data_IF_805194135934
#
_entry.id   IF_805194135934
#
_cell.length_a   1.000
_cell.length_b   1.000
_cell.length_c   1.000
_cell.angle_alpha   90.00
_cell.angle_beta   90.00
_cell.angle_gamma   90.00
#
_symmetry.space_group_name_H-M   'P 1'
#
loop_
_entity.id
_entity.type
_entity.pdbx_description
1 polymer ?
#
# COMPACT_ATOMS: atom_id res chain seq x y z
N UNK A 1 -25.36 89.62 26.16
CA UNK A 1 -24.31 89.51 27.20
C UNK A 1 -23.93 88.10 26.36
N UNK A 2 -22.60 87.72 26.00
CA UNK A 2 -21.54 87.28 25.64
C UNK A 2 -22.04 85.67 25.83
N UNK A 3 -21.08 84.44 25.64
CA UNK A 3 -20.01 84.74 24.66
C UNK A 3 -19.83 83.42 24.50
N UNK A 4 -19.25 83.00 22.90
CA UNK A 4 -18.01 81.28 23.50
C UNK A 4 -18.65 81.10 21.59
N UNK A 5 -17.01 81.31 21.36
CA UNK A 5 -16.13 80.78 19.99
C UNK A 5 -16.01 79.34 20.65
N UNK A 6 -16.11 78.47 19.41
CA UNK A 6 -15.48 77.18 19.68
C UNK A 6 -14.69 76.87 17.71
N UNK A 7 -13.32 77.35 17.49
CA UNK A 7 -12.78 76.61 16.38
C UNK A 7 -12.80 75.17 16.26
N UNK A 8 -13.71 75.35 14.53
CA UNK A 8 -13.59 74.11 13.87
C UNK A 8 -12.23 73.76 13.29
N UNK A 9 -11.82 72.36 13.98
CA UNK A 9 -10.40 72.03 13.83
C UNK A 9 -10.36 70.57 13.11
N UNK A 10 -9.91 70.54 11.82
CA UNK A 10 -10.02 69.55 10.89
C UNK A 10 -9.15 68.64 11.26
N UNK A 11 -9.50 67.35 11.68
CA UNK A 11 -8.76 66.31 11.53
C UNK A 11 -8.66 64.99 10.68
N UNK A 12 -7.67 65.30 9.92
CA UNK A 12 -7.16 63.94 8.64
C UNK A 12 -6.95 62.77 9.11
N UNK A 13 -7.94 62.27 9.23
CA UNK A 13 -8.16 60.90 9.88
C UNK A 13 -6.60 60.19 8.72
N UNK A 14 -5.53 59.28 9.46
CA UNK A 14 -4.87 58.68 8.83
C UNK A 14 -5.91 57.42 8.38
N UNK A 15 -5.80 57.21 7.53
CA UNK A 15 -6.24 55.43 7.52
C UNK A 15 -4.91 54.37 7.52
N UNK A 16 -5.29 53.34 8.33
CA UNK A 16 -3.78 52.66 8.62
C UNK A 16 -4.15 51.71 7.51
N UNK A 17 -2.66 51.53 7.09
CA UNK A 17 -1.68 50.38 6.03
C UNK A 17 -2.15 49.44 6.24
N UNK A 18 -3.49 48.69 4.88
CA UNK A 18 -3.77 47.76 4.90
C UNK A 18 -2.47 46.99 4.83
N UNK A 19 -2.22 46.05 5.76
CA UNK A 19 -1.34 45.02 6.39
C UNK A 19 -1.52 44.13 4.85
N UNK A 20 -0.91 43.15 4.15
CA UNK A 20 -1.17 42.08 3.53
C UNK A 20 -1.50 40.89 4.79
N UNK A 21 -2.48 40.53 5.13
CA UNK A 21 -2.35 39.16 5.62
C UNK A 21 -1.63 38.16 4.94
N UNK A 22 -0.81 37.72 5.61
CA UNK A 22 0.01 36.67 5.04
C UNK A 22 -1.24 35.77 5.04
N UNK A 23 -1.79 34.89 4.03
CA UNK A 23 -2.89 33.83 4.65
C UNK A 23 -2.01 32.93 5.22
N UNK A 24 -2.24 32.71 6.62
CA UNK A 24 -2.05 31.05 6.91
C UNK A 24 -2.99 30.18 6.76
N UNK A 25 -2.62 29.54 5.73
CA UNK A 25 -3.46 28.52 5.29
C UNK A 25 -4.57 27.62 5.62
N UNK A 26 -5.73 27.74 5.39
CA UNK A 26 -6.50 27.62 6.09
C UNK A 26 -6.81 26.28 6.66
N UNK A 27 -7.75 25.24 7.52
CA UNK A 27 -7.39 24.35 8.33
C UNK A 27 -7.68 22.98 7.10
N UNK A 28 -8.96 23.38 5.93
CA UNK A 28 -8.97 23.12 4.96
C UNK A 28 -7.88 23.05 3.95
N UNK A 29 -7.36 23.54 3.64
CA UNK A 29 -5.71 24.10 3.03
C UNK A 29 -4.97 22.72 2.85
N UNK A 30 -4.81 23.07 4.62
CA UNK A 30 -3.70 21.61 4.96
C UNK A 30 -4.08 20.55 4.85
N UNK A 31 -5.43 19.96 5.45
CA UNK A 31 -6.06 18.86 5.08
C UNK A 31 -5.85 18.27 3.42
N UNK A 32 -6.00 18.92 2.54
CA UNK A 32 -5.82 18.79 0.96
C UNK A 32 -4.44 18.72 0.59
N UNK A 33 -3.54 19.34 1.18
CA UNK A 33 -1.95 19.71 0.63
C UNK A 33 -1.57 18.26 1.82
N UNK A 34 -1.47 17.92 2.90
CA UNK A 34 -1.29 16.51 3.16
C UNK A 34 -2.07 15.27 2.39
N UNK A 35 -3.35 15.17 1.52
CA UNK A 35 -3.88 14.73 1.19
C UNK A 35 -2.86 13.87 -0.51
N UNK A 36 -2.25 14.84 -0.92
CA UNK A 36 -1.76 15.94 -2.17
C UNK A 36 -0.49 15.01 -1.74
N UNK A 37 0.31 15.23 -0.72
CA UNK A 37 1.72 14.62 -0.59
C UNK A 37 1.58 13.23 -0.19
N UNK A 38 0.68 12.69 1.11
CA UNK A 38 -0.07 11.50 0.64
C UNK A 38 0.21 10.25 -0.53
N UNK A 39 -0.56 11.31 -1.35
CA UNK A 39 -0.69 10.34 -2.89
C UNK A 39 0.43 10.29 -3.39
N UNK A 40 1.47 11.63 -3.35
CA UNK A 40 2.58 11.97 -4.03
C UNK A 40 3.48 10.85 -3.83
N UNK A 41 3.88 10.76 -2.13
CA UNK A 41 4.65 9.60 -1.38
C UNK A 41 3.87 8.11 -2.21
N UNK A 42 3.13 7.84 -2.22
CA UNK A 42 2.45 6.29 -2.67
C UNK A 42 2.66 6.31 -4.01
N UNK A 43 2.81 7.00 -4.59
CA UNK A 43 3.66 6.64 -6.17
C UNK A 43 4.86 6.79 -6.26
N UNK A 44 5.66 7.73 -5.40
CA UNK A 44 7.17 7.74 -5.54
C UNK A 44 7.79 6.02 -5.03
N UNK A 45 6.89 5.71 -3.71
CA UNK A 45 7.35 4.76 -2.69
C UNK A 45 7.12 3.33 -3.82
N UNK A 46 5.93 3.28 -4.51
CA UNK A 46 5.22 2.10 -5.11
C UNK A 46 4.90 2.24 -6.57
N UNK A 47 6.11 2.36 -6.94
CA UNK A 47 6.20 2.22 -8.67
C UNK A 47 5.46 1.32 -9.68
N UNK A 48 5.50 0.15 -8.89
CA UNK A 48 4.23 -1.06 -9.22
C UNK A 48 2.87 -0.78 -9.43
N UNK A 49 2.44 -0.07 -8.08
CA UNK A 49 1.46 0.31 -8.19
C UNK A 49 0.93 1.33 -8.66
N UNK A 50 2.02 2.43 -8.93
CA UNK A 50 1.43 3.54 -9.74
C UNK A 50 1.74 2.72 -11.34
N UNK A 51 2.04 1.85 -11.99
CA UNK A 51 1.54 1.66 -13.07
C UNK A 51 0.67 1.15 -13.17
N UNK A 52 0.11 0.64 -12.36
CA UNK A 52 -1.48 0.18 -12.44
C UNK A 52 -2.64 0.67 -12.16
N UNK A 53 -2.01 1.67 -11.55
CA UNK A 53 -3.31 2.70 -11.52
C UNK A 53 -3.09 3.46 -13.07
N UNK A 54 -2.51 3.53 -13.91
CA UNK A 54 -1.55 4.34 -15.10
C UNK A 54 -1.31 5.34 -14.67
N UNK A 55 -0.45 5.46 -13.77
CA UNK A 55 0.57 6.57 -13.59
C UNK A 55 2.49 6.31 -13.96
N UNK A 56 2.73 6.55 -15.47
CA UNK A 56 3.74 5.80 -16.12
C UNK A 56 5.41 6.45 -15.81
N UNK A 57 5.08 7.89 -15.11
CA UNK A 57 6.34 8.32 -14.71
C UNK A 57 7.60 7.56 -13.94
N UNK A 58 7.21 6.13 -13.34
CA UNK A 58 8.20 5.66 -12.77
C UNK A 58 7.95 3.90 -13.46
N UNK A 59 7.63 3.98 -14.54
CA UNK A 59 8.01 2.47 -14.96
C UNK A 59 9.40 1.11 -14.91
N UNK A 60 9.88 2.08 -15.17
CA UNK A 60 11.42 1.47 -15.08
C UNK A 60 12.04 1.12 -13.73
N UNK A 61 11.26 1.20 -13.07
CA UNK A 61 11.55 1.53 -11.56
C UNK A 61 10.44 0.46 -10.93
N UNK A 62 11.75 -0.57 -9.60
CA UNK A 62 11.22 -1.73 -8.77
C UNK A 62 11.98 -1.00 -7.82
N UNK A 63 10.94 -0.73 -6.46
CA UNK A 63 11.67 -0.18 -5.63
C UNK A 63 12.08 -1.58 -4.62
N UNK A 64 13.07 -1.97 -3.89
CA UNK A 64 13.13 -3.37 -2.77
C UNK A 64 12.12 -2.58 -1.51
N UNK A 65 12.15 -3.56 -0.79
CA UNK A 65 11.39 -3.29 0.73
C UNK A 65 12.66 -3.48 1.45
N UNK A 66 13.45 -3.30 1.99
CA UNK A 66 14.21 -2.96 3.21
C UNK A 66 13.71 -2.62 4.08
N UNK A 67 14.20 -3.24 5.58
CA UNK A 67 14.13 -2.68 7.14
C UNK A 67 13.93 -0.97 7.12
N UNK A 68 15.08 -0.42 6.06
CA UNK A 68 15.01 0.85 6.86
C UNK A 68 13.70 1.79 5.84
N UNK A 69 13.38 0.98 4.80
CA UNK A 69 12.13 1.68 4.11
C UNK A 69 11.20 1.11 5.17
N UNK A 70 10.88 0.43 5.74
CA UNK A 70 9.54 0.06 6.45
C UNK A 70 9.39 0.96 7.56
N UNK A 71 10.70 1.19 8.39
CA UNK A 71 11.02 2.27 9.85
C UNK A 71 10.44 3.58 8.44
N UNK A 72 11.07 4.09 7.69
CA UNK A 72 10.21 5.37 6.96
C UNK A 72 8.97 5.62 6.35
N UNK A 73 8.24 4.56 6.38
CA UNK A 73 6.85 4.04 6.10
C UNK A 73 5.92 4.16 6.98
N UNK A 74 6.75 3.90 8.02
CA UNK A 74 6.15 3.75 10.06
C UNK A 74 5.78 5.04 10.34
N UNK A 75 6.99 5.85 9.75
CA UNK A 75 7.44 7.28 10.69
C UNK A 75 6.57 8.03 9.83
N UNK A 76 6.77 8.25 8.89
CA UNK A 76 5.91 9.04 7.83
C UNK A 76 3.84 8.80 7.92
N UNK A 77 3.99 7.68 8.18
CA UNK A 77 1.96 7.64 8.69
C UNK A 77 2.17 7.91 9.87
N UNK A 78 3.04 7.48 10.77
CA UNK A 78 2.88 8.40 12.13
C UNK A 78 3.02 10.03 11.89
N UNK A 79 3.66 10.41 11.62
CA UNK A 79 3.98 11.84 11.21
C UNK A 79 2.70 12.74 10.67
N UNK A 80 1.99 11.98 9.32
CA UNK A 80 1.06 12.28 9.00
C UNK A 80 -0.10 12.25 10.20
N UNK A 81 -0.59 11.52 10.68
CA UNK A 81 -1.52 10.70 11.93
C UNK A 81 -1.59 11.89 12.74
N UNK A 82 -0.24 12.38 12.70
CA UNK A 82 0.02 14.22 13.99
C UNK A 82 -0.54 14.80 13.01
N UNK A 83 -0.05 15.44 12.02
CA UNK A 83 -0.59 16.16 12.02
C UNK A 83 -2.36 16.47 11.10
N UNK A 84 -3.22 15.35 11.03
CA UNK A 84 -4.00 15.80 10.68
C UNK A 84 -5.14 15.51 12.10
N UNK A 85 -4.66 15.27 12.90
CA UNK A 85 -5.01 15.33 14.48
C UNK A 85 -4.88 16.15 15.37
N UNK A 86 -3.99 17.69 14.63
CA UNK A 86 -3.46 18.98 14.74
C UNK A 86 -4.14 19.68 13.96
N UNK A 87 -5.03 19.37 13.14
CA UNK A 87 -6.11 20.23 12.40
C UNK A 87 -7.24 20.11 13.18
N UNK A 88 -8.06 21.07 13.49
CA UNK A 88 -9.17 21.33 14.45
C UNK A 88 -10.44 21.08 13.41
N UNK A 89 -11.67 20.87 14.31
CA UNK A 89 -12.64 20.58 13.33
C UNK A 89 -13.34 22.13 13.30
N UNK A 90 -13.12 23.02 13.86
CA UNK A 90 -14.05 24.36 13.73
C UNK A 90 -13.53 25.17 12.04
N UNK A 91 -14.53 25.35 11.72
CA UNK A 91 -14.11 25.31 10.50
C UNK A 91 -13.54 24.95 9.25
N UNK A 92 -13.74 23.48 9.56
CA UNK A 92 -13.49 22.80 8.38
C UNK A 92 -14.65 22.50 7.66
N UNK A 93 -14.76 22.85 6.12
CA UNK A 93 -16.32 22.69 5.30
C UNK A 93 -16.08 20.79 5.31
N UNK A 94 -17.40 20.53 5.34
CA UNK A 94 -17.60 18.38 5.13
C UNK A 94 -16.69 18.24 4.21
N UNK A 95 -16.32 17.86 3.20
CA UNK A 95 -15.69 18.01 2.13
C UNK A 95 -14.07 17.39 2.85
N UNK A 96 -13.81 18.31 3.62
CA UNK A 96 -12.41 18.03 4.26
C UNK A 96 -12.38 17.56 5.25
N UNK A 97 -13.57 17.81 6.16
CA UNK A 97 -13.44 16.87 7.71
C UNK A 97 -13.62 15.10 6.73
N UNK A 98 -14.44 14.87 5.71
CA UNK A 98 -14.30 13.78 5.38
C UNK A 98 -13.01 13.19 5.07
N UNK A 99 -12.47 13.76 4.05
CA UNK A 99 -11.22 13.63 3.83
C UNK A 99 -10.03 13.21 4.86
N UNK A 100 -10.56 14.07 5.89
CA UNK A 100 -9.15 14.00 7.71
C UNK A 100 -9.77 12.70 7.53
N UNK A 101 -10.65 12.21 7.93
CA UNK A 101 -11.41 11.20 8.43
C UNK A 101 -11.05 9.94 7.48
N UNK A 102 -10.66 9.66 6.12
CA UNK A 102 -10.15 8.83 5.54
C UNK A 102 -8.96 8.68 5.53
N UNK A 103 -8.17 9.81 5.84
CA UNK A 103 -6.88 9.97 5.84
C UNK A 103 -6.33 9.16 6.91
N UNK A 104 -6.77 9.33 8.06
CA UNK A 104 -6.61 9.12 9.18
C UNK A 104 -7.18 7.19 9.35
N UNK A 105 -8.26 6.78 8.73
CA UNK A 105 -8.64 5.56 8.79
C UNK A 105 -7.32 5.43 7.41
N UNK A 106 -6.69 5.76 6.86
CA UNK A 106 -5.52 5.62 5.95
C UNK A 106 -4.09 4.86 6.77
N UNK A 107 -4.26 5.80 7.55
CA UNK A 107 -2.61 6.10 8.49
C UNK A 107 -2.94 5.25 9.37
N UNK A 108 -4.51 4.94 10.09
CA UNK A 108 -4.03 3.24 11.19
C UNK A 108 -4.31 1.89 10.38
N UNK A 109 -4.53 1.91 9.61
CA UNK A 109 -4.68 0.66 8.22
C UNK A 109 -3.16 0.43 8.51
N UNK A 110 -2.79 1.24 7.69
CA UNK A 110 -1.39 1.06 7.57
C UNK A 110 -0.11 1.07 8.48
N UNK A 111 -0.34 1.56 9.45
CA UNK A 111 0.33 1.69 10.81
C UNK A 111 -0.11 -0.37 11.57
N UNK A 112 -1.27 -0.16 11.08
CA UNK A 112 -1.70 -1.79 11.76
C UNK A 112 -1.17 -2.92 10.87
N UNK A 113 -0.97 -2.52 9.36
CA UNK A 113 -0.13 -3.46 8.94
C UNK A 113 1.35 -3.48 8.65
N UNK A 114 1.92 -2.50 8.77
CA UNK A 114 3.47 -2.37 9.50
C UNK A 114 4.18 -2.77 11.02
N UNK A 115 3.03 -3.04 11.94
CA UNK A 115 3.24 -3.16 13.49
C UNK A 115 2.61 -4.21 13.61
N UNK A 116 1.57 -4.68 13.43
CA UNK A 116 1.02 -5.81 13.68
C UNK A 116 0.92 -7.41 12.73
N UNK A 117 0.83 -7.01 11.51
CA UNK A 117 0.80 -8.26 10.93
C UNK A 117 1.83 -8.13 9.94
N UNK A 118 2.48 -7.28 9.70
CA UNK A 118 4.21 -7.30 8.94
C UNK A 118 4.65 -8.37 8.40
N UNK A 119 3.47 -7.84 7.55
CA UNK A 119 3.62 -8.95 5.68
C UNK A 119 5.14 -9.67 5.35
N UNK A 120 5.99 -8.35 5.11
CA UNK A 120 7.25 -8.05 4.79
C UNK A 120 8.21 -9.34 5.53
N UNK A 121 7.82 -9.17 7.05
CA UNK A 121 8.50 -10.02 7.95
C UNK A 121 8.11 -11.39 8.28
N UNK A 122 6.66 -11.60 7.99
CA UNK A 122 5.55 -12.93 8.59
C UNK A 122 5.09 -13.41 7.12
N UNK A 123 5.40 -13.34 6.19
CA UNK A 123 4.67 -13.60 5.03
C UNK A 123 5.76 -13.73 3.74
N UNK A 124 6.76 -14.60 3.56
CA UNK A 124 7.36 -14.79 1.96
C UNK A 124 6.49 -14.26 1.10
N UNK A 125 5.30 -14.36 0.70
CA UNK A 125 4.59 -14.13 -0.49
C UNK A 125 4.02 -12.26 -0.45
N UNK A 126 4.11 -11.86 0.59
CA UNK A 126 4.65 -10.46 0.22
C UNK A 126 5.18 -9.76 -0.62
N UNK A 127 5.94 -10.80 -1.04
CA UNK A 127 6.97 -9.91 -2.12
C UNK A 127 6.39 -10.31 -3.48
N UNK A 128 5.28 -11.00 -3.77
CA UNK A 128 5.08 -11.45 -5.24
C UNK A 128 4.37 -10.42 -5.48
N UNK A 129 4.22 -9.04 -5.15
CA UNK A 129 3.76 -8.23 -6.22
C UNK A 129 4.72 -7.39 -6.39
N UNK A 130 6.49 -7.45 -5.85
CA UNK A 130 7.21 -6.40 -6.33
C UNK A 130 8.15 -7.24 -7.42
N UNK A 131 8.15 -8.47 -7.42
CA UNK A 131 9.12 -9.76 -8.33
C UNK A 131 7.86 -10.21 -9.44
N UNK A 132 6.71 -11.03 -9.49
CA UNK A 132 5.86 -11.12 -10.48
C UNK A 132 4.94 -9.53 -10.75
N UNK A 133 4.27 -9.50 -9.97
CA UNK A 133 3.39 -8.07 -10.26
C UNK A 133 3.45 -6.97 -11.24
N UNK A 134 5.07 -6.58 -10.24
CA UNK A 134 5.74 -5.30 -10.67
C UNK A 134 5.85 -5.66 -12.79
N UNK A 135 6.43 -6.86 -12.94
CA UNK A 135 6.72 -6.87 -14.24
C UNK A 135 5.58 -7.10 -15.33
N UNK A 136 4.78 -8.25 -14.30
CA UNK A 136 3.49 -8.08 -15.26
C UNK A 136 3.08 -7.07 -15.32
N UNK A 137 2.45 -5.93 -14.53
CA UNK A 137 2.15 -4.88 -14.80
C UNK A 137 2.44 -3.63 -16.06
N UNK A 138 3.76 -3.76 -16.75
CA UNK A 138 4.20 -3.74 -17.73
C UNK A 138 3.85 -3.83 -18.50
N UNK A 139 3.85 -5.34 -18.72
CA UNK A 139 3.08 -5.56 -19.95
C UNK A 139 1.30 -5.13 -20.27
N UNK A 140 0.98 -5.35 -19.19
CA UNK A 140 -0.64 -5.27 -18.66
C UNK A 140 -1.12 -4.04 -19.09
N UNK A 141 -0.61 -3.12 -18.28
CA UNK A 141 -0.83 -1.12 -18.44
C UNK A 141 0.16 -0.73 -19.13
N UNK A 142 1.00 -0.56 -19.50
CA UNK A 142 1.98 0.45 -20.22
C UNK A 142 1.75 0.32 -21.91
N UNK A 143 0.84 1.54 -22.39
CA UNK A 143 1.19 1.51 -23.66
C UNK A 143 2.00 2.30 -24.47
N UNK A 144 1.89 1.58 -25.62
CA UNK A 144 3.15 1.79 -26.72
C UNK A 144 4.26 0.81 -27.34
N UNK A 145 4.78 1.11 -28.19
CA UNK A 145 5.92 -0.13 -28.88
C UNK A 145 6.42 -1.05 -28.02
N UNK A 146 6.04 -2.38 -28.31
CA UNK A 146 6.38 -3.65 -27.95
C UNK A 146 8.22 -3.48 -27.25
N UNK A 147 9.25 -2.64 -27.92
CA UNK A 147 10.45 -2.58 -27.69
C UNK A 147 10.86 -2.09 -26.42
N UNK A 148 9.74 -0.91 -26.56
CA UNK A 148 9.53 0.12 -25.18
C UNK A 148 9.06 -1.11 -23.78
N UNK A 149 8.14 -1.28 -24.05
CA UNK A 149 7.79 -2.51 -23.05
C UNK A 149 8.56 -3.34 -22.08
N UNK A 150 9.02 -3.85 -23.14
CA UNK A 150 10.14 -5.20 -23.27
C UNK A 150 11.39 -4.71 -22.51
N UNK A 151 11.64 -3.50 -23.01
CA UNK A 151 13.08 -2.92 -22.20
C UNK A 151 12.78 -2.41 -20.49
N UNK A 152 11.33 -1.64 -20.52
CA UNK A 152 10.73 -1.90 -19.02
C UNK A 152 10.83 -3.17 -18.13
N UNK A 153 10.49 -3.77 -18.81
CA UNK A 153 10.30 -5.22 -18.17
C UNK A 153 11.25 -5.68 -18.04
N UNK A 154 12.73 -5.56 -18.65
CA UNK A 154 14.29 -6.10 -18.34
C UNK A 154 14.93 -5.49 -17.30
N UNK A 155 14.61 -3.68 -17.15
CA UNK A 155 14.43 -3.21 -16.21
C UNK A 155 14.37 -3.41 -14.55
N UNK A 156 12.79 -3.92 -14.35
CA UNK A 156 12.25 -4.55 -13.45
C UNK A 156 12.87 -5.95 -13.42
N UNK A 157 13.08 -6.97 -13.88
CA UNK A 157 13.77 -7.84 -14.02
C UNK A 157 14.97 -8.01 -13.13
N UNK A 158 15.71 -7.07 -13.70
CA UNK A 158 17.44 -6.75 -13.17
C UNK A 158 17.04 -6.17 -11.87
N UNK A 159 16.08 -5.59 -11.48
CA UNK A 159 16.03 -5.53 -9.93
C UNK A 159 15.30 -6.24 -8.72
N UNK A 160 14.86 -7.48 -9.48
CA UNK A 160 14.04 -8.51 -8.50
C UNK A 160 15.31 -9.29 -8.02
N UNK A 161 16.84 -9.40 -8.38
CA UNK A 161 17.70 -10.34 -6.89
C UNK A 161 17.59 -9.03 -5.64
N UNK A 162 17.51 -7.77 -6.12
CA UNK A 162 17.99 -6.88 -4.92
C UNK A 162 16.86 -7.30 -3.75
N UNK A 163 15.35 -7.01 -4.60
CA UNK A 163 13.87 -6.89 -3.67
C UNK A 163 14.27 -8.55 -2.81
N UNK A 164 14.35 -9.42 -3.68
CA UNK A 164 14.48 -11.17 -2.99
C UNK A 164 15.80 -11.01 -2.17
N UNK A 165 16.78 -10.11 -2.20
CA UNK A 165 18.06 -10.28 -0.95
C UNK A 165 17.46 -9.07 0.73
N UNK A 166 16.68 -8.45 -0.49
CA UNK A 166 16.09 -7.35 0.83
C UNK A 166 14.75 -8.45 2.05
N UNK A 167 14.24 -9.29 0.82
CA UNK A 167 13.32 -10.30 1.31
C UNK A 167 13.79 -11.39 2.46
N UNK A 168 15.18 -11.87 2.14
CA UNK A 168 15.72 -12.37 2.96
C UNK A 168 16.17 -12.03 4.45
N UNK A 169 16.03 -10.82 4.11
CA UNK A 169 16.79 -10.38 5.90
C UNK A 169 15.70 -9.84 6.31
N UNK A 170 14.44 -9.37 5.35
CA UNK A 170 13.34 -9.16 6.29
C UNK A 170 12.42 -10.07 7.02
N UNK A 171 12.41 -11.43 6.21
CA UNK A 171 11.66 -12.83 6.40
C UNK A 171 12.35 -13.43 7.76
N UNK A 172 11.56 -12.96 8.74
CA UNK A 172 12.28 -13.75 10.32
C UNK A 172 11.64 -14.07 10.92
N UNK A 173 9.96 -13.93 11.00
CA UNK A 173 8.90 -14.42 11.54
C UNK A 173 7.56 -15.23 11.15
N UNK A 174 8.15 -15.76 9.40
CA UNK A 174 7.32 -16.51 8.85
C UNK A 174 6.81 -17.96 10.08
N UNK A 175 5.45 -17.57 9.87
CA UNK A 175 4.95 -19.18 10.36
C UNK A 175 5.02 -20.44 9.60
N UNK A 176 5.00 -21.81 10.02
CA UNK A 176 5.65 -22.86 8.83
C UNK A 176 4.38 -22.42 8.30
N UNK A 177 3.13 -22.60 7.82
CA UNK A 177 1.99 -22.86 7.16
C UNK A 177 2.36 -21.53 6.24
N UNK A 178 2.58 -20.42 6.15
CA UNK A 178 3.03 -19.29 4.97
C UNK A 178 4.43 -19.58 4.71
N UNK A 179 5.10 -20.29 5.21
CA UNK A 179 6.35 -20.89 4.11
C UNK A 179 6.25 -21.87 3.53
N UNK A 180 5.34 -22.99 3.94
CA UNK A 180 4.78 -23.80 3.52
C UNK A 180 4.08 -23.45 1.72
N UNK A 181 3.15 -22.60 2.42
CA UNK A 181 2.20 -22.28 1.23
C UNK A 181 3.37 -20.97 0.14
N UNK A 182 4.40 -20.54 0.30
CA UNK A 182 5.56 -19.82 -0.28
C UNK A 182 5.86 -20.62 -1.41
N UNK A 183 6.94 -22.05 -0.49
CA UNK A 183 7.19 -22.89 -1.18
C UNK A 183 6.43 -23.49 -2.57
N UNK A 184 5.19 -23.42 -2.50
CA UNK A 184 4.21 -24.29 -3.50
C UNK A 184 4.15 -23.23 -4.56
N UNK A 185 3.97 -21.80 -4.27
CA UNK A 185 2.85 -21.20 -4.86
C UNK A 185 4.58 -20.14 -5.77
N UNK A 186 6.14 -20.11 -5.49
CA UNK A 186 6.63 -19.22 -5.87
C UNK A 186 7.52 -19.88 -7.07
N UNK A 187 7.70 -21.03 -7.30
CA UNK A 187 7.45 -21.87 -8.87
C UNK A 187 6.93 -21.19 -9.87
N UNK A 188 5.73 -20.45 -9.62
CA UNK A 188 4.77 -19.87 -10.72
C UNK A 188 5.63 -18.52 -11.13
N UNK A 189 6.26 -18.44 -10.53
CA UNK A 189 7.19 -16.87 -10.63
C UNK A 189 8.39 -17.77 -11.41
N UNK A 190 9.02 -18.87 -11.13
CA UNK A 190 10.09 -19.52 -12.20
C UNK A 190 9.40 -19.33 -13.74
N UNK A 191 8.07 -20.17 -14.05
CA UNK A 191 7.77 -20.10 -15.17
C UNK A 191 6.64 -18.84 -15.88
N UNK A 192 6.26 -18.01 -14.88
CA UNK A 192 6.18 -16.78 -15.67
C UNK A 192 7.65 -16.23 -16.11
N UNK A 193 8.49 -16.30 -15.65
CA UNK A 193 9.65 -15.58 -16.26
C UNK A 193 10.01 -16.67 -17.49
N UNK A 194 10.23 -17.69 -16.93
CA UNK A 194 10.80 -18.73 -18.00
C UNK A 194 10.12 -18.79 -19.81
N UNK A 195 8.71 -18.77 -19.57
CA UNK A 195 7.82 -18.80 -20.37
C UNK A 195 7.10 -17.54 -20.88
N UNK A 196 6.08 -17.01 -20.02
CA UNK A 196 5.10 -15.99 -20.23
C UNK A 196 6.21 -14.76 -20.02
N UNK A 197 7.23 -13.90 -19.89
CA UNK A 197 7.88 -13.00 -20.53
C UNK A 197 8.23 -13.24 -21.36
N UNK A 198 9.16 -14.13 -21.82
CA UNK A 198 9.88 -13.86 -23.20
C UNK A 198 8.71 -14.27 -24.70
N UNK A 199 7.31 -14.58 -24.75
CA UNK A 199 6.27 -14.72 -25.42
C UNK A 199 5.73 -13.38 -25.10
N UNK A 200 5.80 -12.67 -24.04
CA UNK A 200 4.82 -11.01 -24.19
C UNK A 200 5.72 -10.36 -24.74
N UNK A 201 7.21 -10.50 -24.65
CA UNK A 201 8.35 -9.72 -25.53
C UNK A 201 8.47 -10.45 -26.94
N UNK A 202 8.18 -10.99 -27.60
CA UNK A 202 8.47 -11.36 -28.88
C UNK A 202 8.14 -10.63 -30.02
N UNK A 203 7.18 -9.89 -29.93
CA UNK A 203 6.82 -8.83 -30.43
C UNK A 203 7.82 -7.47 -30.36
N UNK A 204 9.24 -7.67 -29.99
CA UNK A 204 10.19 -6.94 -29.87
C UNK A 204 11.27 -7.56 -30.77
N UNK A 205 11.58 -6.94 -32.27
CA UNK A 205 13.03 -7.54 -32.70
C UNK A 205 13.95 -7.24 -32.58
N UNK A 206 14.19 -5.84 -31.69
CA UNK A 206 15.65 -5.53 -31.06
C UNK A 206 16.25 -6.46 -30.24
N UNK A 207 17.40 -6.52 -31.15
CA UNK A 207 18.60 -7.48 -30.30
C UNK A 207 19.39 -6.95 -29.32
N UNK A 208 19.37 -6.13 -28.97
CA UNK A 208 20.14 -5.36 -27.78
C UNK A 208 18.69 -5.50 -26.65
N UNK A 209 17.69 -5.10 -26.59
CA UNK A 209 17.02 -5.12 -25.88
C UNK A 209 16.35 -6.60 -25.40
N UNK A 210 16.29 -7.19 -26.61
CA UNK A 210 15.89 -9.05 -26.05
C UNK A 210 17.10 -9.27 -25.24
N UNK A 211 18.69 -9.09 -25.70
CA UNK A 211 19.51 -9.65 -24.99
C UNK A 211 19.87 -9.22 -23.61
N UNK A 212 19.34 -7.44 -23.15
CA UNK A 212 18.72 -7.14 -21.60
C UNK A 212 18.11 -7.95 -20.80
N UNK A 213 16.80 -8.08 -21.67
CA UNK A 213 16.09 -9.09 -20.77
C UNK A 213 16.27 -10.49 -20.85
N UNK A 214 16.78 -11.26 -21.53
CA UNK A 214 17.14 -12.17 -21.06
C UNK A 214 18.01 -12.77 -19.89
N UNK A 215 19.23 -11.44 -20.06
CA UNK A 215 20.03 -11.26 -18.88
C UNK A 215 19.28 -11.00 -17.65
N UNK A 216 18.94 -10.09 -17.61
CA UNK A 216 17.72 -9.50 -16.25
C UNK A 216 17.12 -11.16 -15.76
N UNK A 217 16.36 -11.82 -16.97
CA UNK A 217 15.24 -12.62 -16.90
C UNK A 217 16.37 -13.93 -15.86
N UNK A 218 17.63 -14.44 -16.27
CA UNK A 218 18.65 -15.21 -15.88
C UNK A 218 18.81 -14.67 -14.11
N UNK A 219 19.28 -13.76 -13.92
CA UNK A 219 19.36 -13.06 -13.13
C UNK A 219 18.18 -13.16 -11.94
N UNK A 220 17.15 -12.95 -12.52
CA UNK A 220 15.95 -12.94 -11.70
C UNK A 220 15.24 -14.31 -11.19
N UNK A 221 15.30 -15.61 -12.20
CA UNK A 221 15.15 -17.08 -12.00
C UNK A 221 16.02 -17.43 -10.81
N UNK A 222 17.36 -17.13 -11.00
CA UNK A 222 18.36 -17.62 -10.40
C UNK A 222 18.23 -16.91 -8.65
N UNK A 223 17.89 -15.76 -8.72
CA UNK A 223 17.33 -15.63 -7.28
C UNK A 223 16.23 -15.58 -7.11
N UNK A 224 15.23 -16.27 -7.59
CA UNK A 224 13.97 -16.63 -7.21
C UNK A 224 14.27 -17.70 -6.45
N UNK A 225 15.07 -18.91 -7.28
CA UNK A 225 15.52 -20.47 -6.99
C UNK A 225 16.06 -20.70 -5.35
N UNK A 226 16.95 -19.42 -5.41
CA UNK A 226 17.61 -19.09 -4.17
C UNK A 226 17.05 -19.02 -3.13
N UNK A 227 15.99 -17.87 -3.57
CA UNK A 227 14.83 -17.06 -2.35
C UNK A 227 14.29 -18.99 -1.77
N UNK A 228 13.90 -19.31 -2.85
CA UNK A 228 12.74 -21.13 -2.44
C UNK A 228 13.64 -22.18 -1.69
N UNK A 229 15.43 -21.70 -1.92
CA UNK A 229 15.95 -22.73 -1.58
C UNK A 229 15.91 -22.42 0.15
N UNK A 230 16.55 -21.25 0.24
CA UNK A 230 16.52 -20.50 1.70
C UNK A 230 15.31 -21.06 2.79
N UNK A 231 13.94 -20.74 1.58
CA UNK A 231 12.68 -21.20 2.88
C UNK A 231 12.42 -22.32 3.01
N UNK A 232 13.12 -23.11 2.01
CA UNK A 232 13.57 -24.96 2.27
C UNK A 232 13.69 -25.12 3.53
N UNK A 233 15.24 -24.72 3.54
CA UNK A 233 16.06 -24.55 4.70
C UNK A 233 16.03 -23.90 6.11
N UNK A 234 15.18 -23.27 5.79
CA UNK A 234 14.61 -22.07 7.19
C UNK A 234 14.13 -22.96 8.15
N UNK A 235 14.82 -22.64 9.50
CA UNK A 235 13.70 -23.13 10.57
C UNK A 235 12.66 -22.19 11.03
N UNK A 236 11.55 -22.50 11.63
CA UNK A 236 10.48 -21.89 12.03
C UNK A 236 11.09 -21.09 13.24
N UNK A 237 10.90 -19.85 13.56
CA UNK A 237 11.60 -18.88 14.49
C UNK A 237 10.62 -19.69 15.86
N UNK A 238 11.46 -19.49 17.50
CA UNK A 238 10.22 -19.77 18.41
C UNK A 238 9.22 -19.22 18.81
N UNK A 239 8.34 -19.39 18.52
CA UNK A 239 6.71 -18.54 18.20
C UNK A 239 6.34 -18.05 16.99
N UNK A 240 6.68 -18.36 16.36
CA UNK A 240 6.63 -18.31 14.63
C UNK A 240 4.95 -18.94 15.16
N UNK A 241 3.93 -17.98 14.85
CA UNK A 241 2.41 -18.36 14.79
C UNK A 241 1.15 -17.90 13.42
N UNK A 242 0.46 -18.21 13.10
CA UNK A 242 -0.61 -17.57 12.37
C UNK A 242 -1.34 -16.76 13.22
N UNK A 243 -1.16 -16.78 14.30
CA UNK A 243 -2.84 -16.21 15.55
C UNK A 243 -1.37 -15.05 15.20
N UNK A 244 -2.18 -13.53 15.72
CA UNK A 244 -1.72 -12.60 15.68
C UNK A 244 -1.84 -12.04 17.33
N UNK A 245 -2.81 -12.90 18.29
CA UNK A 245 -3.15 -12.61 19.67
C UNK A 245 -4.76 -11.77 19.45
N UNK A 246 -5.59 -11.86 20.80
CA UNK A 246 -6.57 -11.32 20.70
C UNK A 246 -6.24 -9.89 20.56
N UNK A 247 -5.79 -9.50 21.29
CA UNK A 247 -5.73 -7.56 21.11
C UNK A 247 -4.44 -6.74 19.82
N UNK A 248 -4.35 -7.61 19.52
CA UNK A 248 -3.51 -7.14 18.10
C UNK A 248 -4.94 -7.35 16.95
N UNK A 249 -5.37 -8.70 17.09
CA UNK A 249 -6.33 -8.80 16.43
C UNK A 249 -7.48 -7.52 16.58
N UNK A 250 -8.02 -7.23 17.67
CA UNK A 250 -9.08 -6.52 17.99
C UNK A 250 -8.26 -4.70 17.53
N UNK A 251 -7.02 -4.73 17.67
CA UNK A 251 -6.43 -3.48 17.20
C UNK A 251 -6.14 -3.16 15.49
N UNK A 252 -6.04 -4.52 14.88
CA UNK A 252 -6.30 -4.61 13.51
C UNK A 252 -7.25 -4.66 13.19
N UNK A 253 -8.52 -5.18 13.17
CA UNK A 253 -9.90 -4.79 13.23
C UNK A 253 -10.28 -3.21 13.32
N UNK A 254 -9.58 -2.85 14.74
CA UNK A 254 -10.56 -1.59 15.06
C UNK A 254 -9.77 -0.44 13.93
N UNK A 255 -8.51 -0.67 13.10
CA UNK A 255 -7.97 0.30 11.93
C UNK A 255 -8.49 0.15 11.07
N UNK A 256 -9.15 -0.93 10.95
CA UNK A 256 -9.69 -1.27 9.23
C UNK A 256 -10.88 -1.01 9.23
N UNK A 257 -11.86 -1.55 10.25
CA UNK A 257 -13.41 -1.19 10.04
C UNK A 257 -13.14 0.39 10.54
N UNK A 258 -12.73 1.08 11.10
CA UNK A 258 -12.99 2.45 12.22
C UNK A 258 -13.94 2.27 13.74
N UNK A 259 -14.48 0.75 13.50
CA UNK A 259 -15.00 0.54 14.86
C UNK A 259 -14.00 -0.60 15.75
N UNK A 260 -14.77 -0.53 17.21
CA UNK A 260 -14.14 -1.45 18.13
C UNK A 260 -14.95 -2.46 18.93
N UNK A 261 -15.68 -3.48 17.67
CA UNK A 261 -16.29 -4.28 18.52
C UNK A 261 -15.69 -5.54 19.43
N UNK A 262 -16.54 -5.85 20.18
CA UNK A 262 -16.20 -7.08 21.07
C UNK A 262 -15.77 -8.62 19.83
N UNK A 263 -14.46 -9.11 20.27
CA UNK A 263 -14.04 -9.85 19.38
C UNK A 263 -15.03 -11.22 19.62
N UNK A 264 -15.40 -11.41 21.03
CA UNK A 264 -16.53 -12.44 21.19
C UNK A 264 -17.77 -12.15 20.56
N UNK A 265 -18.23 -10.71 20.52
CA UNK A 265 -19.65 -10.53 19.73
C UNK A 265 -19.16 -10.85 18.10
N UNK A 266 -18.44 -10.53 17.43
CA UNK A 266 -18.34 -10.98 16.39
C UNK A 266 -18.18 -12.26 15.83
N UNK A 267 -17.59 -13.14 17.45
CA UNK A 267 -17.45 -14.65 16.53
C UNK A 267 -19.21 -15.02 16.57
N UNK A 268 -20.07 -14.61 18.03
CA UNK A 268 -20.99 -15.10 18.16
C UNK A 268 -21.81 -14.72 16.23
N UNK A 269 -21.50 -13.66 16.15
CA UNK A 269 -22.49 -13.56 15.13
C UNK A 269 -22.03 -14.02 13.52
N UNK A 270 -20.60 -14.41 13.76
CA UNK A 270 -20.17 -14.72 12.27
C UNK A 270 -20.65 -16.47 12.67
N UNK A 271 -20.49 -17.38 13.39
CA UNK A 271 -21.22 -18.42 13.75
C UNK A 271 -22.35 -18.39 13.72
N UNK A 272 -23.42 -17.64 13.77
CA UNK A 272 -24.63 -17.80 13.67
C UNK A 272 -25.29 -17.87 12.39
N UNK A 273 -24.22 -16.76 11.52
CA UNK A 273 -24.62 -16.75 10.32
C UNK A 273 -24.69 -17.79 9.33
N UNK A 274 -23.02 -18.44 10.02
CA UNK A 274 -23.05 -19.73 8.95
C UNK A 274 -23.87 -20.69 9.44
N UNK A 275 -24.45 -20.79 10.64
CA UNK A 275 -25.24 -21.57 10.63
C UNK A 275 -26.74 -21.63 9.71
N UNK A 276 -27.18 -20.72 9.89
CA UNK A 276 -28.32 -20.01 8.61
C UNK A 276 -27.81 -19.97 7.38
N UNK A 277 -27.09 -19.85 7.11
CA UNK A 277 -26.28 -20.54 5.62
C UNK A 277 -26.37 -21.59 5.05
N UNK A 278 -25.83 -22.55 6.40
CA UNK A 278 -25.85 -23.81 5.75
C UNK A 278 -27.31 -24.35 6.16
N UNK A 279 -28.37 -24.23 7.07
CA UNK A 279 -30.11 -24.26 6.89
C UNK A 279 -30.39 -23.71 5.64
N UNK A 280 -30.16 -22.66 5.16
CA UNK A 280 -30.42 -22.68 3.99
C UNK A 280 -30.33 -23.44 2.53
N UNK A 281 -28.71 -24.08 2.78
CA UNK A 281 -28.30 -24.53 1.33
C UNK A 281 -28.90 -26.02 1.61
N UNK A 282 -29.06 -26.43 2.91
CA UNK A 282 -29.74 -27.93 3.12
C UNK A 282 -31.58 -27.88 2.54
N UNK A 283 -32.03 -26.54 3.08
CA UNK A 283 -33.53 -26.46 2.29
C UNK A 283 -33.65 -26.81 0.92
N UNK A 284 -32.73 -25.72 0.43
CA UNK A 284 -32.42 -26.18 -1.12
C UNK A 284 -32.17 -27.36 -1.71
N UNK A 285 -31.45 -27.91 -1.54
CA UNK A 285 -30.97 -29.16 -1.63
C UNK A 285 -32.36 -30.17 -1.25
N UNK A 286 -32.81 -30.25 -0.34
CA UNK A 286 -34.22 -30.80 0.01
C UNK A 286 -35.52 -30.41 -0.66
N UNK A 287 -35.69 -29.59 -0.81
CA UNK A 287 -36.79 -28.75 -2.17
C UNK A 287 -36.62 -29.76 -3.71
N UNK A 288 -35.09 -29.37 -3.88
CA UNK A 288 -34.38 -29.78 -5.62
C UNK A 288 -34.65 -31.36 -5.31
N UNK A 289 -34.78 -32.42 -4.31
CA UNK A 289 -34.15 -33.75 -4.24
C UNK A 289 -35.63 -34.15 -4.45
N UNK A 290 -36.50 -33.24 -4.05
CA UNK A 290 -38.07 -33.33 -4.20
C UNK A 290 -39.13 -33.27 -5.27
N UNK A 291 -38.36 -31.97 -6.62
CA UNK A 291 -38.55 -31.92 -7.84
C UNK A 291 -38.08 -32.11 -8.94
N UNK A 292 -37.51 -33.26 -8.43
CA UNK A 292 -36.83 -34.34 -9.60
C UNK A 292 -37.45 -35.73 -8.86
#
# INVERSE_FOLDING_TARGET
MASALAALGLALALAPPFAPAACAASAGDRVRALGEAFVMRLIERSPDRATRLGIHDHDDRLIPVTQATLREDRDAARALEQALREIPDAGLPPARALERELLLGRCATTLADLEIMRPFERDPLAYLPLIAGSVRAVFDRVNGPPCGRTHLAARRLAAVPEALRAARINVSGAPPERVAIAIERLPAVLRFYRETVPALAAACHDGRVQADLAEADSAAIRAVEAFIADLREARPAPGASLAVGAEACGRWIAAVTGERPSLDSLRVEAEGAVDLERARVDALAAAGATAA
#
